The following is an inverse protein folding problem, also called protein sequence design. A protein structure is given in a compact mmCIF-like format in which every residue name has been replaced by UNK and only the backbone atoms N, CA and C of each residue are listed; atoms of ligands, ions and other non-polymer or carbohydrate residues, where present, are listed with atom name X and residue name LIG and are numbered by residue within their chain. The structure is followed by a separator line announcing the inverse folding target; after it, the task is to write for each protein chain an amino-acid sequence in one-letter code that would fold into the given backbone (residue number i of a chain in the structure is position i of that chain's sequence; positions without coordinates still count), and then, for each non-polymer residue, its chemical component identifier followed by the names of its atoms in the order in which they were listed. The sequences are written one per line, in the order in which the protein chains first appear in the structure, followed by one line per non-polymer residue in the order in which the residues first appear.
data_IF_228568345807
#
_entry.id   IF_228568345807
#
_cell.length_a   1.000
_cell.length_b   1.000
_cell.length_c   1.000
_cell.angle_alpha   90.00
_cell.angle_beta   90.00
_cell.angle_gamma   90.00
#
_symmetry.space_group_name_H-M   'P 1'
#
loop_
_entity.id
_entity.type
_entity.pdbx_description
1 polymer ?
#
# COMPACT_ATOMS: atom_id res chain seq x y z
N UNK A 1 -2.86 -2.98 -39.19
CA UNK A 1 -2.02 -1.86 -38.53
C UNK A 1 -3.48 -1.43 -37.17
N UNK A 2 -4.49 -1.21 -37.77
CA UNK A 2 -5.74 -0.72 -36.62
C UNK A 2 -5.50 -1.54 -35.58
N UNK A 3 -5.69 -3.09 -35.64
CA UNK A 3 -5.66 -4.12 -34.48
C UNK A 3 -4.47 -3.65 -33.15
N UNK A 4 -3.55 -3.61 -34.16
CA UNK A 4 -1.81 -3.32 -33.43
C UNK A 4 -2.38 -2.10 -32.16
N UNK A 5 -2.89 -1.22 -33.33
CA UNK A 5 -3.24 0.27 -32.24
C UNK A 5 -4.42 0.22 -30.96
N UNK A 6 -5.50 -0.90 -31.02
CA UNK A 6 -6.26 -1.12 -30.46
C UNK A 6 -5.97 -1.84 -29.48
N UNK A 7 -5.16 -2.67 -29.63
CA UNK A 7 -4.20 -4.17 -28.56
C UNK A 7 -3.23 -2.74 -27.71
N UNK A 8 -2.75 -1.98 -28.27
CA UNK A 8 -1.56 -1.07 -27.58
C UNK A 8 -2.10 -0.35 -26.91
N UNK A 9 -3.54 0.15 -27.10
CA UNK A 9 -4.40 1.05 -26.20
C UNK A 9 -4.83 0.36 -25.45
N UNK A 10 -5.73 -0.92 -25.43
CA UNK A 10 -6.48 -1.57 -24.22
C UNK A 10 -5.37 -2.17 -23.63
N UNK A 11 -4.31 -2.16 -24.32
CA UNK A 11 -3.08 -2.68 -23.36
C UNK A 11 -2.63 -1.37 -22.17
N UNK A 12 -2.21 -0.08 -22.92
CA UNK A 12 -1.98 0.27 -22.17
C UNK A 12 -2.88 1.63 -21.20
N UNK A 13 -4.02 1.45 -21.28
CA UNK A 13 -4.86 1.66 -20.22
C UNK A 13 -5.70 0.65 -19.24
N UNK A 14 -4.99 -0.09 -19.23
CA UNK A 14 -4.65 -1.31 -17.83
C UNK A 14 -3.78 -0.91 -17.17
N UNK A 15 -2.72 -0.37 -17.85
CA UNK A 15 -1.51 0.39 -17.10
C UNK A 15 -1.35 1.93 -16.52
N UNK A 16 -2.64 2.46 -16.36
CA UNK A 16 -3.32 3.94 -16.21
C UNK A 16 -3.04 3.82 -14.64
N UNK A 17 -2.86 4.97 -13.70
CA UNK A 17 -2.54 4.34 -11.97
C UNK A 17 -4.46 4.54 -11.78
N UNK A 18 -5.32 4.95 -12.26
CA UNK A 18 -6.55 4.49 -11.69
C UNK A 18 -6.92 3.16 -11.73
N UNK A 19 -6.61 2.16 -13.05
CA UNK A 19 -6.76 0.76 -13.03
C UNK A 19 -6.36 0.43 -11.82
N UNK A 20 -4.74 0.54 -11.83
CA UNK A 20 -3.99 -0.01 -11.02
C UNK A 20 -4.87 -0.14 -9.42
N UNK A 21 -5.38 1.56 -9.08
CA UNK A 21 -6.22 1.86 -7.95
C UNK A 21 -7.28 0.82 -7.94
N UNK A 22 -8.03 0.78 -9.05
CA UNK A 22 -9.06 -0.30 -8.68
C UNK A 22 -8.68 -1.37 -8.93
N UNK A 23 -7.98 -2.00 -9.00
CA UNK A 23 -7.27 -3.31 -8.52
C UNK A 23 -6.84 -3.73 -7.41
N UNK A 24 -6.61 -2.69 -6.48
CA UNK A 24 -6.30 -2.95 -5.13
C UNK A 24 -4.30 -2.46 -5.04
N UNK A 25 -3.96 -2.12 -6.09
CA UNK A 25 -2.74 -1.89 -5.90
C UNK A 25 -2.03 -0.57 -5.75
N UNK A 26 -1.77 -0.40 -4.64
CA UNK A 26 -0.74 1.03 -4.76
C UNK A 26 -0.27 1.76 -5.17
N UNK A 27 -0.63 3.38 -5.65
CA UNK A 27 0.33 4.20 -7.00
C UNK A 27 1.82 4.04 -5.45
N UNK A 28 2.94 4.15 -6.08
CA UNK A 28 4.07 4.52 -5.56
C UNK A 28 4.29 5.84 -5.23
N UNK A 29 3.97 5.84 -4.15
CA UNK A 29 4.40 7.63 -3.25
C UNK A 29 6.39 7.58 -3.25
N UNK A 30 6.74 8.18 -1.96
CA UNK A 30 8.21 9.09 -1.46
C UNK A 30 8.83 7.48 -1.73
N UNK A 31 10.15 7.10 -1.96
CA UNK A 31 10.84 6.25 -1.83
C UNK A 31 10.27 4.98 -2.25
N UNK A 32 9.33 5.08 -3.12
CA UNK A 32 8.67 4.07 -3.49
C UNK A 32 7.56 3.34 -2.84
N UNK A 33 7.42 3.76 -2.06
CA UNK A 33 6.65 3.72 -0.43
C UNK A 33 4.76 3.50 -1.44
N UNK A 34 3.99 2.71 -0.91
CA UNK A 34 2.31 2.91 -1.04
C UNK A 34 2.34 4.40 -1.12
N UNK A 35 1.69 4.86 -1.77
CA UNK A 35 1.16 6.00 -1.26
C UNK A 35 0.19 6.20 -0.57
N UNK A 36 -1.18 5.46 -0.81
CA UNK A 36 -2.10 4.50 -0.12
C UNK A 36 -2.02 2.89 0.10
N UNK A 37 -2.73 3.09 1.47
CA UNK A 37 -3.27 1.38 1.60
C UNK A 37 -4.53 1.45 1.62
N UNK A 38 -5.22 0.32 1.16
CA UNK A 38 -6.35 0.10 1.43
C UNK A 38 -6.58 -1.83 1.79
N UNK A 39 -7.19 -1.65 3.50
CA UNK A 39 -6.74 -2.52 4.34
C UNK A 39 -8.08 -3.20 4.74
N UNK A 40 -9.10 -4.21 4.95
CA UNK A 40 -10.02 -4.51 5.68
C UNK A 40 -11.09 -3.53 5.42
N UNK A 41 -11.46 -2.86 4.53
CA UNK A 41 -12.32 -1.91 3.07
C UNK A 41 -12.38 -0.75 3.95
N UNK A 42 -11.06 0.04 4.37
CA UNK A 42 -10.92 1.12 5.10
C UNK A 42 -9.21 1.57 4.21
N UNK A 43 -9.33 2.91 4.43
CA UNK A 43 -7.83 3.59 3.01
C UNK A 43 -7.19 4.19 4.31
N UNK A 44 -5.72 4.27 4.38
CA UNK A 44 -4.80 4.81 5.16
C UNK A 44 -3.79 5.14 4.49
N UNK A 45 -3.35 6.56 5.02
CA UNK A 45 -2.35 7.40 4.11
C UNK A 45 -1.00 6.87 5.13
N UNK A 46 0.48 7.42 4.63
CA UNK A 46 1.35 7.30 5.13
C UNK A 46 1.83 8.72 5.58
N UNK A 47 2.53 8.64 6.66
CA UNK A 47 3.42 9.94 7.28
C UNK A 47 4.70 10.10 6.43
N UNK A 48 4.99 10.81 6.31
CA UNK A 48 6.76 10.80 5.56
C UNK A 48 7.55 10.28 6.47
N UNK A 49 7.70 9.88 7.70
CA UNK A 49 8.32 9.80 8.62
C UNK A 49 8.41 8.35 8.86
N UNK A 50 9.82 8.06 8.99
CA UNK A 50 10.23 6.76 9.34
C UNK A 50 10.17 6.56 11.12
N UNK A 51 10.16 5.47 11.51
CA UNK A 51 9.97 5.09 12.75
C UNK A 51 10.81 4.24 13.03
N UNK A 52 11.58 4.36 14.01
CA UNK A 52 12.92 3.12 14.52
C UNK A 52 11.68 1.62 15.05
N UNK A 53 11.76 0.45 14.63
CA UNK A 53 11.10 -0.79 15.36
C UNK A 53 11.68 -1.55 14.85
N UNK A 54 11.37 -3.24 16.18
CA UNK A 54 11.63 -4.22 15.85
C UNK A 54 10.56 -5.14 14.97
N UNK A 55 10.58 -5.59 13.88
CA UNK A 55 9.81 -6.23 13.23
C UNK A 55 9.02 -7.57 14.18
N UNK A 56 9.99 -7.90 15.15
CA UNK A 56 9.74 -9.42 15.88
C UNK A 56 8.63 -8.99 16.89
N UNK A 57 8.40 -7.56 17.35
CA UNK A 57 7.69 -6.88 18.13
C UNK A 57 6.00 -6.69 16.97
N UNK A 58 5.92 -6.61 16.36
CA UNK A 58 5.09 -6.62 15.50
C UNK A 58 4.25 -7.79 14.79
N UNK A 59 3.12 -7.64 14.28
CA UNK A 59 2.23 -8.52 13.27
C UNK A 59 2.16 -7.98 12.20
N UNK A 60 2.33 -8.71 11.11
CA UNK A 60 2.08 -8.63 9.81
C UNK A 60 0.48 -9.17 9.48
N UNK A 61 -0.36 -8.55 9.11
CA UNK A 61 -1.51 -8.63 8.40
C UNK A 61 -1.80 -8.43 6.81
N UNK A 62 -0.87 -8.14 6.20
CA UNK A 62 -1.19 -8.31 4.53
C UNK A 62 -0.09 -7.94 4.18
N UNK A 63 0.18 -7.32 2.70
CA UNK A 63 0.91 -7.12 1.69
C UNK A 63 0.19 -6.29 0.79
N UNK A 64 0.93 -5.00 0.44
CA UNK A 64 0.07 -4.26 -0.41
C UNK A 64 1.44 -3.97 -1.62
N UNK A 65 0.83 -4.93 -2.70
CA UNK A 65 1.66 -3.92 -4.16
C UNK A 65 1.57 -3.01 -4.54
N UNK A 66 2.44 -2.42 -4.88
CA UNK A 66 2.48 -1.14 -5.65
C UNK A 66 2.85 -1.15 -7.17
N UNK A 67 1.91 -0.22 -7.93
CA UNK A 67 2.21 -0.66 -9.63
C UNK A 67 3.67 -0.24 -9.97
N UNK A 68 4.30 -1.45 -10.75
CA UNK A 68 5.60 -1.13 -11.42
C UNK A 68 6.93 -1.37 -10.39
N UNK A 69 6.64 -1.31 -8.39
CA UNK A 69 6.95 -1.67 -7.64
C UNK A 69 6.91 -2.41 -6.64
N UNK A 70 7.63 -2.64 -5.70
CA UNK A 70 7.62 -3.70 -4.96
C UNK A 70 6.43 -4.24 -3.93
N UNK A 71 6.57 -5.61 -3.76
CA UNK A 71 5.23 -5.36 -2.67
C UNK A 71 6.20 -5.22 -1.40
N UNK A 72 4.59 -4.47 -0.25
CA UNK A 72 5.28 -4.16 1.10
C UNK A 72 5.03 -4.74 1.98
N UNK A 73 5.23 -5.25 2.73
CA UNK A 73 4.57 -5.91 4.29
C UNK A 73 4.03 -5.31 5.05
N UNK A 74 2.62 -5.15 4.98
CA UNK A 74 2.17 -4.51 6.18
C UNK A 74 1.87 -4.85 7.94
N UNK A 75 2.38 -4.51 8.85
CA UNK A 75 2.33 -4.86 9.71
C UNK A 75 1.24 -3.95 10.79
N UNK A 76 0.83 -4.35 12.37
CA UNK A 76 0.17 -3.58 13.56
C UNK A 76 1.17 -3.86 14.58
N UNK A 77 1.10 -2.79 15.35
CA UNK A 77 1.64 -2.87 16.84
C UNK A 77 1.02 -3.82 17.74
N UNK A 78 -0.54 -4.28 17.57
CA UNK A 78 -1.28 -5.04 18.15
C UNK A 78 -1.67 -6.34 17.74
N UNK A 79 -1.44 -7.74 17.81
CA UNK A 79 -2.43 -8.65 17.64
C UNK A 79 -4.23 -7.65 17.19
N UNK A 80 -4.07 -8.14 16.06
CA UNK A 80 -5.56 -7.66 15.32
C UNK A 80 -7.07 -8.28 15.86
N UNK A 81 -7.35 -6.74 16.51
CA UNK A 81 -9.22 -7.00 17.10
C UNK A 81 -10.11 -7.04 16.35
N UNK A 82 -11.02 -7.64 16.46
CA UNK A 82 -12.39 -7.47 15.28
C UNK A 82 -12.46 -6.36 14.69
N UNK A 83 -12.05 -5.30 14.86
CA UNK A 83 -11.87 -4.06 14.24
C UNK A 83 -10.58 -3.36 13.58
N UNK A 84 -10.60 -2.78 12.36
CA UNK A 84 -9.59 -2.28 11.69
C UNK A 84 -8.56 -1.37 12.74
N UNK A 85 -7.22 -1.72 12.39
CA UNK A 85 -6.50 -0.94 13.33
C UNK A 85 -6.19 0.51 13.10
N UNK A 86 -6.27 1.57 13.82
CA UNK A 86 -6.17 3.08 13.41
C UNK A 86 -4.81 3.37 12.47
N UNK A 87 -3.67 2.54 12.94
CA UNK A 87 -2.44 2.75 11.99
C UNK A 87 -2.01 1.52 11.44
N UNK A 88 -1.55 1.38 10.57
CA UNK A 88 -0.48 0.25 9.76
C UNK A 88 1.01 0.87 9.65
N UNK A 89 1.88 -0.35 9.69
CA UNK A 89 3.21 0.30 9.69
C UNK A 89 3.58 -0.86 7.95
N UNK A 90 4.26 0.02 7.19
CA UNK A 90 5.28 -0.46 6.57
C UNK A 90 6.41 -0.49 6.39
N UNK A 91 7.40 -1.46 5.96
CA UNK A 91 8.60 -1.49 6.55
C UNK A 91 9.05 -0.74 4.75
N UNK A 92 10.03 0.20 5.99
CA UNK A 92 11.19 1.31 4.43
C UNK A 92 12.84 0.98 4.60
N UNK A 93 13.59 0.25 5.47
CA UNK A 93 14.37 -0.11 5.65
C UNK A 93 14.72 -1.32 6.52
N UNK A 94 15.65 -1.95 7.39
CA UNK A 94 16.31 -2.19 8.03
C UNK A 94 16.01 -1.30 8.95
N UNK A 95 15.23 -2.00 10.28
CA UNK A 95 14.61 -1.70 11.43
C UNK A 95 13.76 -0.18 11.45
N UNK A 96 13.42 0.31 10.20
CA UNK A 96 12.75 1.61 9.46
C UNK A 96 11.31 1.32 9.15
N UNK A 97 10.04 1.87 9.88
CA UNK A 97 8.67 1.36 9.89
C UNK A 97 7.84 2.56 9.61
N UNK A 98 7.17 3.16 8.41
CA UNK A 98 6.69 4.24 7.93
C UNK A 98 5.18 3.90 8.38
N UNK A 99 4.58 4.51 8.83
CA UNK A 99 3.69 4.82 9.87
C UNK A 99 1.83 5.13 8.73
N UNK A 100 1.77 4.45 8.63
CA UNK A 100 0.07 4.89 7.74
C UNK A 100 -1.56 4.97 8.76
N UNK A 101 -1.83 6.68 8.80
CA UNK A 101 -2.59 6.66 9.44
C UNK A 101 -4.26 6.35 9.14
N UNK A 102 -5.28 5.86 9.45
CA UNK A 102 -6.60 5.30 8.90
C UNK A 102 -7.24 6.88 8.42
N UNK A 103 -7.60 6.76 6.86
CA UNK A 103 -8.30 7.92 6.19
C UNK A 103 -9.78 7.97 6.66
N UNK A 104 -10.44 9.18 7.33
CA UNK A 104 -11.82 8.85 7.96
C UNK A 104 -11.83 7.61 9.16
N UNK A 105 -12.53 8.69 10.18
CA UNK A 105 -13.06 7.47 11.08
C UNK A 105 -14.18 7.59 11.14
N UNK A 106 -15.08 6.71 11.62
CA UNK A 106 -16.71 6.44 12.14
C UNK A 106 -16.37 8.81 11.93
#
# INVERSE_FOLDING_TARGET
MALVVVLLAAGGAAFLPWTADHFGYALPGDGGLPSRIHHAGRDYRGAATCVGGDEQALTQVGEVGTLFGAAHPVFTTRPVPEEPPLTLLVRDGPDCFVGYALLGGP
#
